data_IF_977591574403
#
_entry.id   IF_977591574403
#
_cell.length_a   1.000
_cell.length_b   1.000
_cell.length_c   1.000
_cell.angle_alpha   90.00
_cell.angle_beta   90.00
_cell.angle_gamma   90.00
#
_symmetry.space_group_name_H-M   'P 1'
#
loop_
_entity.id
_entity.type
_entity.pdbx_description
1 polymer ?
#
# COMPACT_ATOMS: atom_id res chain seq x y z
N UNK A 1 -12.79 -6.96 21.80
CA UNK A 1 -14.05 -6.54 20.80
C UNK A 1 -14.64 -5.65 21.37
N UNK A 2 -14.65 -4.24 20.95
CA UNK A 2 -15.23 -3.12 20.73
C UNK A 2 -15.90 -2.71 19.56
N UNK A 3 -17.15 -2.42 19.39
CA UNK A 3 -18.58 -2.35 18.76
C UNK A 3 -18.06 -1.05 17.97
N UNK A 4 -17.88 -0.79 16.87
CA UNK A 4 -17.65 0.47 15.95
C UNK A 4 -19.01 0.88 15.36
N UNK A 5 -19.42 1.88 16.25
CA UNK A 5 -21.21 2.71 15.65
C UNK A 5 -20.38 4.07 14.63
N UNK A 6 -19.43 3.53 13.69
CA UNK A 6 -18.97 4.58 13.04
C UNK A 6 -18.83 4.09 11.80
N UNK A 7 -19.26 4.85 10.36
CA UNK A 7 -19.29 4.69 9.19
C UNK A 7 -17.38 4.53 8.66
N UNK A 8 -16.87 3.82 7.86
CA UNK A 8 -15.74 3.81 7.37
C UNK A 8 -15.05 5.28 7.35
N UNK A 9 -13.77 5.54 8.26
CA UNK A 9 -13.43 6.44 7.70
C UNK A 9 -12.74 7.35 6.59
N UNK A 10 -12.62 5.45 6.10
CA UNK A 10 -11.79 5.90 3.96
C UNK A 10 -12.93 6.14 2.74
N UNK A 11 -14.09 6.05 3.81
CA UNK A 11 -15.87 6.55 2.53
C UNK A 11 -15.63 7.59 2.87
N UNK A 12 -15.37 8.37 3.87
CA UNK A 12 -16.25 9.15 4.71
C UNK A 12 -15.30 10.74 4.12
N UNK A 13 -14.05 10.24 3.32
CA UNK A 13 -13.03 11.12 3.22
C UNK A 13 -13.02 11.27 2.06
N UNK A 14 -13.12 10.09 1.08
CA UNK A 14 -13.34 9.94 -0.36
C UNK A 14 -14.86 11.04 -0.53
N UNK A 15 -16.19 10.34 -0.07
CA UNK A 15 -17.36 11.31 -0.42
C UNK A 15 -16.82 12.87 0.20
N UNK A 16 -16.34 13.01 0.82
CA UNK A 16 -16.33 14.59 1.38
C UNK A 16 -15.11 15.35 0.12
N UNK A 17 -14.11 14.46 -0.03
CA UNK A 17 -13.48 14.86 -1.44
C UNK A 17 -13.92 15.12 -2.49
N UNK A 18 -15.03 13.96 -2.79
CA UNK A 18 -15.92 14.34 -4.17
C UNK A 18 -17.00 14.66 -3.78
N UNK A 19 -17.38 15.55 -3.25
CA UNK A 19 -18.66 16.52 -2.62
C UNK A 19 -17.65 17.91 -3.12
N UNK A 20 -16.68 18.35 -3.12
CA UNK A 20 -15.56 19.54 -3.25
C UNK A 20 -15.68 19.40 -4.72
N UNK A 21 -15.70 17.93 -5.82
CA UNK A 21 -15.63 18.70 -7.16
C UNK A 21 -16.98 18.78 -7.55
N UNK A 22 -18.29 17.93 -7.03
CA UNK A 22 -19.64 18.75 -7.12
C UNK A 22 -19.72 19.79 -6.83
N UNK A 23 -19.57 20.37 -5.87
CA UNK A 23 -20.06 21.89 -5.64
C UNK A 23 -19.02 22.56 -6.76
N UNK A 24 -17.75 22.50 -7.13
CA UNK A 24 -17.20 22.99 -7.62
C UNK A 24 -17.41 23.26 -9.14
N UNK A 25 -18.51 21.67 -10.29
CA UNK A 25 -19.09 21.76 -10.68
C UNK A 25 -20.28 22.49 -10.86
N UNK A 26 -21.26 22.36 -9.38
CA UNK A 26 -22.71 23.18 -9.22
C UNK A 26 -22.51 25.03 -9.80
N UNK A 27 -21.21 25.32 -9.26
CA UNK A 27 -20.38 26.77 -9.32
C UNK A 27 -20.35 26.94 -10.72
N UNK A 28 -19.82 26.06 -11.42
CA UNK A 28 -19.43 26.03 -13.09
C UNK A 28 -20.85 26.35 -13.41
N UNK A 29 -21.64 25.85 -13.51
CA UNK A 29 -22.89 25.42 -14.18
C UNK A 29 -23.65 26.78 -13.96
N UNK A 30 -24.14 27.15 -12.74
CA UNK A 30 -24.44 28.21 -12.48
C UNK A 30 -24.05 29.35 -13.42
N UNK A 31 -22.73 29.37 -12.95
CA UNK A 31 -21.77 30.04 -14.22
C UNK A 31 -22.56 30.84 -15.48
N UNK A 32 -22.29 29.13 -16.22
CA UNK A 32 -22.99 29.31 -17.51
C UNK A 32 -24.67 29.45 -17.55
N UNK A 33 -25.25 29.06 -16.90
CA UNK A 33 -26.67 29.40 -17.09
C UNK A 33 -26.89 30.79 -16.54
N UNK A 34 -25.81 31.52 -16.07
CA UNK A 34 -26.27 33.06 -15.89
C UNK A 34 -25.01 33.83 -15.94
N UNK A 35 -24.58 33.86 -17.11
CA UNK A 35 -23.40 34.52 -17.64
C UNK A 35 -22.71 35.92 -17.28
N UNK A 36 -24.37 36.59 -16.73
CA UNK A 36 -24.23 37.57 -16.19
C UNK A 36 -23.86 38.22 -14.93
N UNK A 37 -23.20 36.49 -14.02
CA UNK A 37 -23.02 36.73 -12.79
C UNK A 37 -21.52 36.80 -12.22
N UNK A 38 -20.86 37.61 -11.43
CA UNK A 38 -19.14 37.36 -11.43
C UNK A 38 -18.73 35.77 -10.99
N UNK A 39 -18.23 34.99 -11.00
CA UNK A 39 -17.82 34.02 -10.29
C UNK A 39 -18.37 34.01 -8.78
N UNK A 40 -17.31 35.53 -7.83
CA UNK A 40 -18.60 35.17 -6.52
C UNK A 40 -19.78 34.81 -6.40
N UNK A 41 -20.35 35.57 -6.95
CA UNK A 41 -21.49 35.38 -7.09
C UNK A 41 -22.40 34.12 -7.28
N UNK A 42 -22.04 33.66 -8.30
CA UNK A 42 -21.85 32.07 -8.60
C UNK A 42 -21.74 31.39 -7.41
N UNK A 43 -20.46 31.13 -6.92
CA UNK A 43 -20.30 30.54 -5.89
C UNK A 43 -21.03 30.74 -4.71
N UNK A 44 -21.76 31.81 -4.72
CA UNK A 44 -22.56 32.68 -3.29
C UNK A 44 -23.72 31.53 -3.52
N UNK A 45 -24.31 31.92 -4.46
CA UNK A 45 -25.59 31.14 -5.37
C UNK A 45 -25.20 29.93 -4.82
N UNK A 46 -24.59 28.82 -5.57
CA UNK A 46 -23.79 27.60 -5.32
C UNK A 46 -23.80 27.29 -3.33
N UNK A 47 -23.70 27.88 -3.12
CA UNK A 47 -23.28 27.81 -1.72
C UNK A 47 -24.50 27.95 -0.86
N UNK A 48 -25.46 28.95 -1.31
CA UNK A 48 -26.75 29.16 -0.60
C UNK A 48 -27.76 27.98 -0.94
N UNK A 49 -27.98 27.34 -2.10
CA UNK A 49 -28.13 25.94 -2.78
C UNK A 49 -27.63 24.70 -1.76
N UNK A 50 -26.80 25.01 -1.61
CA UNK A 50 -26.18 23.29 -0.50
C UNK A 50 -25.88 24.25 0.96
N UNK A 51 -26.43 24.81 1.54
CA UNK A 51 -26.92 25.17 2.86
C UNK A 51 -28.38 24.82 2.73
N UNK A 52 -29.34 25.42 2.25
CA UNK A 52 -30.53 25.21 2.19
C UNK A 52 -31.02 23.37 1.74
N UNK A 53 -30.06 22.55 1.09
CA UNK A 53 -30.52 21.43 0.29
C UNK A 53 -30.12 20.40 2.10
N UNK A 54 -28.84 20.58 2.71
CA UNK A 54 -28.11 20.18 3.42
C UNK A 54 -28.89 20.66 5.31
N UNK A 55 -29.08 21.31 4.87
CA UNK A 55 -29.46 22.24 6.59
C UNK A 55 -28.84 22.60 7.63
N UNK A 56 -26.99 23.43 6.93
CA UNK A 56 -26.53 23.34 7.64
C UNK A 56 -26.03 25.21 7.19
N UNK A 57 -25.42 25.78 8.24
CA UNK A 57 -25.25 27.26 7.92
C UNK A 57 -24.12 27.40 6.72
N UNK A 58 -24.05 28.47 6.52
CA UNK A 58 -23.04 29.22 5.65
C UNK A 58 -21.59 29.19 6.13
N UNK A 59 -21.70 28.84 7.37
CA UNK A 59 -20.28 29.03 8.14
C UNK A 59 -19.80 27.58 8.43
N UNK A 60 -20.95 27.06 8.39
CA UNK A 60 -20.34 25.62 8.77
C UNK A 60 -20.01 24.88 7.60
N UNK A 61 -20.54 25.20 6.71
CA UNK A 61 -20.12 24.67 5.22
C UNK A 61 -19.23 25.33 4.79
N UNK A 62 -18.97 26.54 5.07
CA UNK A 62 -17.11 26.86 4.81
C UNK A 62 -15.90 26.25 5.65
N UNK A 63 -16.81 26.04 6.85
CA UNK A 63 -15.40 25.51 7.96
C UNK A 63 -14.93 24.05 7.22
N UNK A 64 -15.71 23.39 6.96
CA UNK A 64 -15.39 21.81 6.81
C UNK A 64 -15.66 21.79 5.05
N UNK A 65 -15.65 22.64 4.27
CA UNK A 65 -15.00 22.57 2.87
C UNK A 65 -13.74 23.38 2.57
N UNK A 66 -13.27 23.72 3.57
CA UNK A 66 -11.86 24.24 3.95
C UNK A 66 -11.06 23.10 4.30
N UNK A 67 -11.26 22.00 5.05
CA UNK A 67 -10.59 20.89 5.04
C UNK A 67 -11.14 19.91 4.23
N UNK A 68 -12.20 19.99 3.45
CA UNK A 68 -12.48 19.14 2.50
C UNK A 68 -11.62 19.17 1.14
N UNK A 69 -11.47 20.20 1.04
CA UNK A 69 -10.34 20.73 -0.06
C UNK A 69 -9.09 20.36 0.06
N UNK A 70 -8.33 20.33 1.50
CA UNK A 70 -7.15 19.12 1.39
C UNK A 70 -7.37 17.75 1.18
N UNK A 71 -9.15 17.07 1.65
CA UNK A 71 -9.17 15.73 0.96
C UNK A 71 -8.78 15.80 -0.45
N UNK A 72 -9.45 16.54 -1.22
CA UNK A 72 -9.54 16.84 -2.63
C UNK A 72 -8.09 17.48 -3.26
N UNK A 73 -7.22 17.82 -3.06
CA UNK A 73 -6.17 18.30 -3.09
C UNK A 73 -5.06 17.22 -3.03
N UNK A 74 -4.96 16.34 -1.77
CA UNK A 74 -4.83 14.98 -1.54
C UNK A 74 -4.79 13.81 -2.70
N UNK A 75 -5.98 14.10 -3.21
CA UNK A 75 -6.30 13.08 -4.23
C UNK A 75 -6.18 13.57 -5.74
N UNK A 76 -5.80 14.42 -5.84
CA UNK A 76 -5.80 14.90 -7.38
C UNK A 76 -3.96 14.83 -7.60
N UNK A 77 -3.50 15.16 -6.39
CA UNK A 77 -1.99 14.40 -6.40
C UNK A 77 -1.74 13.32 -6.66
N UNK A 78 -2.06 12.30 -5.35
CA UNK A 78 -1.49 11.38 -4.97
C UNK A 78 -2.63 9.94 -5.57
N UNK A 79 -3.80 9.95 -6.14
CA UNK A 79 -5.08 10.09 -6.23
C UNK A 79 -5.68 8.97 -5.11
N UNK A 80 -6.82 8.64 -5.61
CA UNK A 80 -7.87 8.15 -4.53
C UNK A 80 -7.21 7.17 -3.71
N UNK A 81 -6.12 6.02 -3.51
CA UNK A 81 -5.72 5.76 -2.93
C UNK A 81 -5.17 6.31 -1.82
N UNK A 82 -4.41 7.15 -1.83
CA UNK A 82 -3.91 8.00 -0.71
C UNK A 82 -5.19 8.62 0.46
N UNK A 83 -6.69 8.40 -0.09
CA UNK A 83 -7.77 9.16 0.54
C UNK A 83 -8.35 7.41 1.43
N UNK A 84 -8.36 6.46 0.24
CA UNK A 84 -8.65 5.61 0.30
C UNK A 84 -7.84 4.61 2.00
N UNK A 85 -6.83 4.65 1.94
CA UNK A 85 -5.87 4.61 3.07
C UNK A 85 -5.15 5.26 3.76
N UNK A 86 -5.60 6.46 3.62
CA UNK A 86 -5.19 7.47 4.52
C UNK A 86 -5.71 7.05 6.82
N UNK A 87 -4.62 7.40 7.44
CA UNK A 87 -4.79 7.32 8.23
C UNK A 87 -5.83 7.95 9.17
N UNK A 88 -6.20 8.12 10.73
CA UNK A 88 -6.67 8.88 11.65
C UNK A 88 -5.95 10.18 10.99
N UNK A 89 -5.16 10.94 11.01
CA UNK A 89 -4.34 11.90 10.89
C UNK A 89 -3.97 12.81 9.77
N UNK A 90 -5.19 12.41 9.07
CA UNK A 90 -5.34 12.96 7.43
C UNK A 90 -6.30 14.29 7.53
N UNK A 91 -7.18 14.16 9.02
CA UNK A 91 -8.25 15.81 9.00
C UNK A 91 -6.80 16.88 9.94
N UNK A 92 -6.19 16.43 10.34
CA UNK A 92 -5.58 17.65 11.38
C UNK A 92 -4.32 17.79 10.35
N UNK A 93 -3.71 17.17 9.52
CA UNK A 93 -3.07 17.84 8.29
C UNK A 93 -4.04 18.38 7.68
N UNK A 94 -5.14 18.23 7.15
CA UNK A 94 -5.92 18.98 6.15
C UNK A 94 -6.54 20.33 7.04
N UNK A 95 -6.88 20.49 8.09
CA UNK A 95 -7.45 21.66 8.79
C UNK A 95 -6.46 22.58 8.97
N UNK A 96 -4.83 22.02 9.02
CA UNK A 96 -4.08 22.78 9.69
C UNK A 96 -2.94 23.11 8.36
N UNK A 97 -3.46 22.78 7.24
CA UNK A 97 -2.79 22.53 6.28
C UNK A 97 -1.09 22.31 6.08
N UNK A 98 -0.61 21.23 7.08
CA UNK A 98 0.82 21.21 7.01
C UNK A 98 0.71 20.03 6.04
N UNK A 99 2.52 20.45 5.60
CA UNK A 99 2.92 19.57 4.18
C UNK A 99 1.83 19.74 2.96
N UNK A 100 1.13 21.25 2.82
CA UNK A 100 0.63 21.36 1.48
C UNK A 100 1.82 22.26 1.07
N UNK A 101 2.44 22.09 0.56
CA UNK A 101 3.67 23.18 -0.38
C UNK A 101 3.87 22.06 -1.66
N UNK A 102 4.34 23.37 -2.77
CA UNK A 102 4.84 22.36 -3.99
C UNK A 102 5.07 20.98 -4.16
N UNK A 103 6.73 21.30 -3.35
CA UNK A 103 7.31 20.08 -3.16
C UNK A 103 6.71 19.29 -2.64
N UNK A 104 5.89 18.81 -1.20
CA UNK A 104 5.31 17.51 -1.08
C UNK A 104 4.25 17.06 -1.74
N UNK A 105 3.37 18.10 -2.54
CA UNK A 105 2.73 17.72 -3.52
C UNK A 105 3.14 17.18 -5.00
N UNK A 106 4.66 17.60 -5.01
CA UNK A 106 5.12 16.95 -6.32
C UNK A 106 5.74 15.57 -5.95
N UNK A 107 6.22 15.44 -4.88
CA UNK A 107 6.05 14.13 -4.08
C UNK A 107 4.98 12.90 -3.78
N UNK A 108 3.85 13.93 -3.24
CA UNK A 108 3.27 12.91 -3.40
C UNK A 108 2.85 12.14 -5.10
N UNK A 109 2.50 13.10 -5.93
CA UNK A 109 2.08 12.87 -7.09
C UNK A 109 3.23 11.68 -7.86
N UNK A 110 4.49 11.70 -7.43
CA UNK A 110 5.66 10.71 -8.20
C UNK A 110 4.90 9.40 -7.70
N UNK A 111 4.43 9.54 -6.23
CA UNK A 111 4.34 8.19 -5.09
C UNK A 111 3.42 7.74 -5.96
N UNK A 112 2.43 8.25 -6.24
CA UNK A 112 0.48 7.70 -6.94
C UNK A 112 1.04 6.23 -7.30
N UNK A 113 1.33 6.02 -8.55
CA UNK A 113 1.51 4.44 -9.16
C UNK A 113 2.36 3.60 -8.21
N UNK A 114 2.92 3.67 -7.60
CA UNK A 114 4.02 3.00 -6.20
C UNK A 114 2.64 3.03 -4.86
N UNK A 115 1.75 4.18 -4.59
CA UNK A 115 0.51 3.40 -3.69
C UNK A 115 -0.40 2.72 -4.71
N UNK A 116 -0.70 3.02 -5.91
CA UNK A 116 -1.76 2.02 -6.11
C UNK A 116 -1.22 0.64 -6.56
N UNK A 117 -0.01 0.56 -7.16
CA UNK A 117 0.32 -0.98 -6.81
C UNK A 117 0.37 -1.56 -5.70
N UNK A 118 0.72 -1.04 -4.44
CA UNK A 118 0.55 -1.54 -3.34
C UNK A 118 -0.94 -2.35 -3.16
N UNK A 119 -1.72 -1.16 -3.44
CA UNK A 119 -2.89 -1.06 -2.93
C UNK A 119 -3.94 -1.95 -4.22
N UNK A 120 -3.35 -2.11 -5.26
CA UNK A 120 -4.28 -2.91 -6.42
C UNK A 120 -3.61 -4.76 -5.96
N UNK A 121 -2.55 -4.93 -5.50
CA UNK A 121 -2.36 -6.04 -5.48
C UNK A 121 -2.61 -6.59 -3.62
N UNK A 122 -2.26 -5.87 -2.85
CA UNK A 122 -2.89 -5.75 -1.64
C UNK A 122 -4.16 -5.82 -0.93
N UNK A 123 -4.93 -5.47 -1.86
CA UNK A 123 -6.11 -5.45 -1.38
C UNK A 123 -7.34 -5.28 -2.96
N UNK A 124 -7.54 -6.01 -3.92
CA UNK A 124 -7.41 -6.03 -4.98
C UNK A 124 -9.42 -4.92 -5.55
N UNK A 125 -10.20 -5.21 -4.32
CA UNK A 125 -11.32 -4.69 -4.13
C UNK A 125 -11.47 -3.33 -3.42
N UNK A 126 -10.58 -2.63 -3.25
CA UNK A 126 -10.36 -1.21 -3.00
C UNK A 126 -11.13 -0.07 -4.16
N UNK A 127 -11.36 -0.46 -5.34
CA UNK A 127 -11.53 0.43 -6.01
C UNK A 127 -13.11 0.19 -6.13
N UNK A 128 -13.98 -0.66 -5.73
CA UNK A 128 -15.38 -1.15 -5.61
C UNK A 128 -15.93 -0.13 -4.86
N UNK A 129 -14.89 0.78 -3.79
CA UNK A 129 -15.35 1.69 -2.91
C UNK A 129 -15.95 2.91 -3.34
N UNK A 130 -15.00 2.97 -4.50
CA UNK A 130 -14.91 4.30 -5.86
C UNK A 130 -16.38 4.75 -6.39
N UNK A 131 -16.63 3.54 -6.54
CA UNK A 131 -18.53 3.06 -6.97
C UNK A 131 -19.60 4.34 -6.31
N UNK A 132 -18.87 4.50 -4.79
CA UNK A 132 -19.89 5.55 -4.23
C UNK A 132 -19.56 6.61 -4.89
N UNK A 133 -18.48 7.26 -5.08
CA UNK A 133 -18.30 8.73 -5.31
C UNK A 133 -18.03 8.60 -7.08
N UNK A 134 -19.17 7.90 -7.41
CA UNK A 134 -19.59 7.48 -9.31
C UNK A 134 -18.40 7.53 -9.57
N UNK A 135 -17.33 7.03 -9.23
CA UNK A 135 -15.98 6.66 -9.85
C UNK A 135 -15.84 5.15 -10.55
N UNK A 136 -15.62 4.75 -11.58
CA UNK A 136 -15.40 3.52 -12.21
C UNK A 136 -14.06 2.91 -12.45
N UNK A 137 -13.01 3.42 -12.03
CA UNK A 137 -11.78 3.30 -11.99
C UNK A 137 -11.66 1.31 -11.71
N UNK A 138 -10.91 0.94 -13.01
CA UNK A 138 -10.46 -1.09 -13.06
C UNK A 138 -9.66 -1.13 -11.56
N UNK A 139 -9.33 -2.21 -11.57
CA UNK A 139 -7.45 -2.56 -10.88
C UNK A 139 -7.08 -2.71 -12.22
N UNK A 140 -5.31 -1.77 -11.85
CA UNK A 140 -4.25 -1.98 -12.88
C UNK A 140 -3.61 -2.56 -12.80
N UNK A 141 -3.16 -2.79 -11.81
CA UNK A 141 -1.71 -3.77 -11.20
C UNK A 141 -2.34 -5.18 -10.44
N UNK A 142 -2.11 -6.47 -11.26
CA UNK A 142 -2.54 -7.52 -10.80
C UNK A 142 -1.67 -8.74 -9.97
N UNK A 143 -1.75 -9.88 -9.76
CA UNK A 143 -0.54 -10.54 -8.88
C UNK A 143 0.03 -10.78 -7.84
N UNK A 144 1.25 -10.52 -7.78
CA UNK A 144 1.94 -10.13 -6.01
C UNK A 144 2.40 -9.02 -6.19
N UNK A 145 2.30 -8.20 -5.05
CA UNK A 145 3.31 -7.09 -5.01
C UNK A 145 4.27 -6.91 -5.77
N UNK A 146 5.53 -7.43 -5.51
CA UNK A 146 6.24 -8.07 -5.84
C UNK A 146 6.67 -8.41 -7.65
N UNK A 147 5.65 -8.32 -8.34
CA UNK A 147 5.44 -8.69 -9.98
C UNK A 147 5.79 -7.26 -10.90
N UNK A 148 5.90 -6.05 -9.32
CA UNK A 148 5.80 -4.97 -10.29
C UNK A 148 6.84 -4.27 -10.35
N UNK A 149 7.73 -3.41 -10.77
CA UNK A 149 9.05 -2.47 -10.92
C UNK A 149 8.54 -1.40 -10.95
N UNK A 150 8.53 -0.62 -9.78
CA UNK A 150 8.03 0.66 -9.56
C UNK A 150 9.53 1.62 -9.67
N UNK A 151 9.21 2.84 -10.57
CA UNK A 151 9.92 4.13 -10.64
C UNK A 151 9.64 5.66 -9.84
N UNK A 152 10.32 6.13 -9.74
CA UNK A 152 9.87 7.81 -9.41
C UNK A 152 9.62 8.37 -10.85
N UNK A 153 9.72 8.53 -11.63
CA UNK A 153 9.66 8.99 -12.79
C UNK A 153 8.51 8.26 -14.44
N UNK A 154 8.70 7.05 -14.18
CA UNK A 154 8.36 5.76 -15.38
C UNK A 154 6.67 5.06 -14.36
N UNK A 155 5.92 4.86 -15.35
CA UNK A 155 4.97 3.67 -15.15
C UNK A 155 5.63 2.29 -14.48
N UNK A 156 4.93 1.77 -13.55
CA UNK A 156 5.47 0.49 -13.21
C UNK A 156 5.35 -0.47 -14.21
N UNK A 157 6.24 -1.26 -14.39
CA UNK A 157 6.78 -2.48 -15.20
C UNK A 157 6.54 -3.66 -14.62
N UNK A 158 6.33 -4.87 -14.99
CA UNK A 158 6.10 -6.11 -14.78
C UNK A 158 7.88 -6.55 -14.62
N UNK A 159 8.09 -7.31 -13.42
CA UNK A 159 9.51 -7.71 -13.28
C UNK A 159 10.04 -8.51 -14.29
N UNK A 160 9.30 -9.69 -15.06
CA UNK A 160 9.84 -10.46 -15.81
C UNK A 160 10.58 -9.51 -17.39
N UNK A 161 9.57 -8.33 -17.54
CA UNK A 161 10.31 -7.19 -18.65
C UNK A 161 11.53 -6.39 -18.22
N UNK A 162 11.99 -6.34 -17.30
CA UNK A 162 13.39 -6.01 -16.89
C UNK A 162 14.53 -6.91 -17.12
N UNK A 163 13.96 -8.34 -17.15
CA UNK A 163 15.14 -9.07 -17.32
C UNK A 163 15.18 -10.07 -18.95
N UNK A 164 14.22 -9.26 -19.85
CA UNK A 164 14.14 -9.97 -20.65
C UNK A 164 15.30 -9.36 -22.03
N UNK A 165 16.04 -8.30 -21.55
CA UNK A 165 17.56 -7.97 -22.06
C UNK A 165 18.52 -9.20 -22.02
N UNK A 166 18.68 -10.04 -20.50
CA UNK A 166 19.61 -10.73 -20.42
C UNK A 166 19.17 -12.13 -20.87
N UNK A 167 18.01 -12.36 -20.64
CA UNK A 167 17.01 -14.24 -20.60
C UNK A 167 15.57 -13.40 -21.62
N UNK A 168 15.67 -13.39 -23.10
CA UNK A 168 14.30 -13.95 -23.61
C UNK A 168 13.29 -14.39 -23.19
N UNK A 169 13.15 -15.56 -22.52
CA UNK A 169 12.61 -16.71 -22.20
C UNK A 169 12.46 -16.69 -20.70
N UNK A 170 12.76 -15.47 -19.74
CA UNK A 170 12.88 -14.93 -18.54
C UNK A 170 11.41 -15.13 -17.91
N UNK A 171 11.09 -16.40 -17.05
CA UNK A 171 10.04 -16.80 -16.44
C UNK A 171 10.84 -16.79 -14.86
N UNK A 172 9.63 -16.71 -13.29
CA UNK A 172 9.69 -16.83 -12.12
C UNK A 172 8.45 -17.18 -11.85
N UNK A 173 8.78 -17.32 -10.30
CA UNK A 173 7.58 -17.99 -9.66
C UNK A 173 7.68 -17.68 -8.47
N UNK A 174 6.99 -16.98 -7.63
CA UNK A 174 7.14 -16.87 -5.72
C UNK A 174 7.43 -17.68 -5.34
N UNK A 175 7.95 -18.21 -4.36
CA UNK A 175 8.07 -19.59 -3.52
C UNK A 175 7.90 -18.78 -2.23
N UNK A 176 7.14 -19.37 -1.08
CA UNK A 176 6.67 -19.19 -0.14
C UNK A 176 7.59 -19.67 1.27
N UNK A 177 8.43 -20.88 0.95
CA UNK A 177 9.58 -21.63 1.24
C UNK A 177 10.76 -22.33 0.26
N UNK A 178 11.80 -22.31 0.89
CA UNK A 178 12.94 -22.50 0.41
C UNK A 178 12.64 -24.33 -0.46
N UNK A 179 12.94 -24.57 -1.55
CA UNK A 179 12.20 -25.82 -1.97
C UNK A 179 13.73 -26.64 -2.45
N UNK A 180 14.09 -27.86 -2.11
CA UNK A 180 15.43 -29.02 -2.36
C UNK A 180 15.15 -28.85 -3.76
N UNK A 181 16.35 -29.41 -4.57
CA UNK A 181 16.38 -29.90 -6.07
C UNK A 181 16.19 -31.33 -5.98
N UNK A 182 15.68 -31.93 -6.34
CA UNK A 182 15.25 -33.41 -6.23
C UNK A 182 16.68 -34.08 -7.54
N UNK A 183 16.79 -33.66 -8.23
CA UNK A 183 18.13 -33.78 -8.78
C UNK A 183 19.17 -33.78 -8.72
N UNK A 184 19.48 -32.80 -7.82
CA UNK A 184 20.94 -32.40 -7.24
C UNK A 184 20.66 -33.57 -5.75
N UNK A 185 19.85 -33.59 -5.13
CA UNK A 185 19.78 -34.54 -3.85
C UNK A 185 19.09 -35.78 -3.62
N UNK A 186 18.25 -36.29 -5.00
CA UNK A 186 17.41 -37.32 -4.54
C UNK A 186 16.47 -37.23 -3.59
N UNK A 187 16.55 -37.99 -2.79
CA UNK A 187 15.28 -38.23 -1.53
C UNK A 187 15.97 -37.76 -0.01
N UNK A 188 17.13 -37.02 -0.15
CA UNK A 188 17.72 -36.35 0.52
C UNK A 188 17.77 -34.78 0.91
N UNK A 189 16.90 -34.33 1.98
CA UNK A 189 17.07 -33.31 2.30
C UNK A 189 18.39 -33.03 2.62
N UNK A 190 18.97 -32.12 2.48
CA UNK A 190 20.83 -31.30 2.92
C UNK A 190 20.52 -30.45 3.96
N UNK A 191 18.99 -30.28 4.45
CA UNK A 191 18.57 -29.51 6.12
C UNK A 191 18.49 -29.98 6.95
N UNK A 192 18.33 -31.35 6.43
CA UNK A 192 18.07 -32.86 8.11
C UNK A 192 19.44 -32.49 8.45
N UNK A 193 19.33 -32.27 10.01
CA UNK A 193 19.94 -32.40 10.61
C UNK A 193 20.01 -33.94 11.43
N UNK A 194 20.82 -35.09 11.35
CA UNK A 194 20.43 -35.98 12.07
C UNK A 194 21.34 -36.19 13.66
N UNK A 195 19.99 -35.47 14.24
CA UNK A 195 20.36 -35.75 16.09
C UNK A 195 20.89 -37.15 16.49
N UNK A 196 22.24 -37.25 16.66
CA UNK A 196 22.59 -38.80 16.85
C UNK A 196 22.08 -39.09 17.95
N UNK A 197 21.26 -38.28 19.28
CA UNK A 197 20.95 -38.87 20.32
C UNK A 197 19.73 -38.42 20.73
N UNK A 198 18.72 -39.61 21.10
CA UNK A 198 17.45 -39.00 21.85
C UNK A 198 17.48 -38.43 22.79
N UNK A 199 18.42 -37.50 23.29
CA UNK A 199 18.21 -36.99 24.44
C UNK A 199 18.63 -34.90 24.29
N UNK A 200 19.04 -34.93 22.82
CA UNK A 200 19.07 -33.36 22.72
C UNK A 200 17.77 -33.10 22.07
N UNK A 201 16.52 -32.98 22.83
CA UNK A 201 15.31 -32.28 22.58
C UNK A 201 15.65 -30.56 21.64
N UNK A 202 15.70 -30.61 20.65
CA UNK A 202 15.90 -28.92 20.43
C UNK A 202 15.87 -27.91 21.28
N UNK A 203 16.38 -27.61 22.36
CA UNK A 203 16.75 -26.79 23.40
C UNK A 203 17.34 -25.96 23.38
N UNK A 204 16.58 -24.54 23.12
CA UNK A 204 17.02 -23.16 22.76
C UNK A 204 18.05 -22.86 23.49
N UNK A 205 19.36 -22.40 23.68
CA UNK A 205 20.63 -22.61 24.19
C UNK A 205 20.11 -20.83 25.26
N UNK A 206 19.54 -20.03 24.96
CA UNK A 206 18.97 -18.77 25.25
C UNK A 206 18.14 -18.68 26.27
N UNK A 207 16.95 -19.91 26.45
CA UNK A 207 15.74 -19.76 27.00
C UNK A 207 15.56 -20.98 27.90
N UNK A 208 15.86 -21.66 27.30
CA UNK A 208 16.09 -23.29 27.68
C UNK A 208 14.79 -23.64 27.02
N UNK A 209 14.24 -23.16 26.24
CA UNK A 209 12.52 -23.85 25.88
C UNK A 209 13.06 -24.58 24.82
N UNK A 210 11.85 -25.34 24.23
CA UNK A 210 11.63 -26.77 23.07
C UNK A 210 11.15 -25.68 21.93
N UNK A 211 12.25 -26.34 20.91
CA UNK A 211 12.33 -25.51 19.56
C UNK A 211 11.48 -26.64 18.47
N UNK A 212 11.00 -26.75 17.95
CA UNK A 212 10.61 -27.71 16.86
C UNK A 212 9.88 -26.93 15.76
N UNK A 213 10.08 -27.51 14.28
CA UNK A 213 9.66 -27.46 12.99
C UNK A 213 8.32 -26.99 13.04
N UNK A 214 7.24 -27.53 13.83
CA UNK A 214 5.77 -27.58 14.35
C UNK A 214 6.08 -26.69 15.09
N UNK A 215 5.09 -25.39 15.21
CA UNK A 215 4.60 -24.11 15.33
C UNK A 215 4.08 -24.31 16.67
N UNK A 216 2.88 -25.04 16.82
CA UNK A 216 2.15 -26.26 17.75
C UNK A 216 3.18 -26.51 18.68
N UNK A 217 4.33 -27.14 18.54
CA UNK A 217 5.29 -28.11 19.77
C UNK A 217 6.52 -26.51 19.93
N UNK A 218 6.61 -25.56 19.54
CA UNK A 218 7.86 -24.81 19.66
C UNK A 218 7.72 -24.15 20.68
N UNK A 219 7.84 -23.78 21.45
CA UNK A 219 7.98 -23.17 23.12
C UNK A 219 9.20 -21.83 23.01
N UNK A 220 9.54 -21.86 22.79
CA UNK A 220 10.78 -21.03 22.12
C UNK A 220 10.12 -19.99 21.60
N UNK A 221 10.80 -18.77 22.17
CA UNK A 221 10.17 -17.32 21.61
C UNK A 221 11.40 -16.17 22.18
N UNK A 222 12.61 -16.86 21.68
CA UNK A 222 13.72 -15.85 22.05
C UNK A 222 13.72 -14.98 20.50
N UNK A 223 13.25 -15.20 19.39
CA UNK A 223 13.69 -14.75 18.17
C UNK A 223 11.99 -14.19 17.64
N UNK A 224 10.51 -14.08 17.75
CA UNK A 224 9.64 -14.42 17.28
C UNK A 224 9.36 -13.80 15.99
N UNK A 225 10.04 -13.06 15.73
CA UNK A 225 10.32 -12.20 14.28
C UNK A 225 11.21 -12.57 12.89
N UNK A 226 12.22 -13.69 13.92
CA UNK A 226 12.76 -14.60 13.24
C UNK A 226 12.40 -16.07 12.86
N UNK A 227 12.12 -16.60 13.60
CA UNK A 227 11.51 -18.30 14.15
C UNK A 227 10.50 -18.52 14.23
N UNK A 228 9.82 -19.09 13.55
CA UNK A 228 8.50 -20.01 14.18
C UNK A 228 7.26 -19.14 13.71
N UNK A 229 7.11 -18.12 13.16
CA UNK A 229 5.79 -17.11 12.95
C UNK A 229 5.64 -17.58 11.25
N UNK A 230 4.54 -18.68 10.76
CA UNK A 230 4.28 -19.04 9.24
C UNK A 230 3.62 -17.95 8.98
N UNK A 231 3.15 -16.65 9.28
CA UNK A 231 2.57 -15.94 9.13
C UNK A 231 3.33 -14.31 9.47
N UNK A 232 4.59 -13.84 8.91
CA UNK A 232 5.19 -12.79 8.60
C UNK A 232 4.41 -12.25 7.90
N UNK A 233 3.63 -10.95 8.44
CA UNK A 233 3.12 -10.21 7.26
C UNK A 233 3.89 -9.78 5.92
N UNK A 234 3.41 -9.56 5.03
CA UNK A 234 4.44 -9.12 3.51
C UNK A 234 4.85 -8.00 4.28
N UNK A 235 6.42 -7.83 3.92
CA UNK A 235 7.54 -6.78 4.59
C UNK A 235 7.05 -5.75 3.42
N UNK A 236 6.50 -4.47 4.43
CA UNK A 236 6.83 -3.36 3.61
C UNK A 236 7.65 -2.85 2.30
N UNK A 237 7.46 -3.66 1.70
CA UNK A 237 8.83 -3.19 0.33
C UNK A 237 8.17 -3.34 -0.84
N UNK A 238 9.09 -2.94 -1.92
CA UNK A 238 8.83 -2.63 -3.43
C UNK A 238 10.05 -2.90 -3.67
N UNK A 239 10.35 -3.43 -5.31
CA UNK A 239 10.80 -3.39 -6.61
C UNK A 239 11.02 -2.40 -6.81
N UNK A 240 12.42 -1.51 -7.33
CA UNK A 240 12.20 -0.55 -7.97
C UNK A 240 13.47 -0.69 -8.95
N UNK A 241 13.52 0.61 -9.74
CA UNK A 241 14.50 0.36 -10.73
C UNK A 241 15.92 1.15 -10.44
N UNK A 242 17.12 0.22 -10.38
CA UNK A 242 18.13 0.55 -10.17
C UNK A 242 18.77 1.53 -11.01
N UNK A 243 19.74 2.80 -10.52
CA UNK A 243 20.40 3.67 -11.40
C UNK A 243 21.64 3.40 -11.76
N UNK A 244 22.19 2.15 -10.83
CA UNK A 244 23.79 1.92 -10.48
C UNK A 244 24.22 0.57 -11.66
N UNK A 245 22.96 0.20 -12.35
CA UNK A 245 23.78 -1.17 -13.51
C UNK A 245 22.97 -2.37 -12.45
N UNK A 246 22.90 -2.60 -11.34
CA UNK A 246 22.39 -3.71 -10.62
C UNK A 246 21.02 -4.27 -11.31
N UNK A 247 20.35 -3.47 -12.37
CA UNK A 247 18.90 -3.73 -12.99
C UNK A 247 17.84 -3.38 -11.95
N UNK A 248 16.94 -4.06 -10.75
CA UNK A 248 16.21 -3.62 -9.89
C UNK A 248 17.23 -3.89 -8.40
N UNK A 249 16.42 -3.53 -7.32
CA UNK A 249 16.72 -3.23 -6.20
C UNK A 249 15.39 -3.55 -4.91
N UNK A 250 15.51 -3.80 -4.12
CA UNK A 250 14.46 -3.42 -2.88
C UNK A 250 14.49 -2.19 -1.74
N UNK A 251 13.09 -1.82 -1.62
CA UNK A 251 12.80 -0.60 -1.55
C UNK A 251 12.19 -0.43 -0.01
N UNK A 252 12.55 -0.68 1.17
CA UNK A 252 11.59 0.07 2.39
C UNK A 252 10.93 1.23 2.54
N UNK A 253 9.21 0.58 2.18
CA UNK A 253 8.41 1.69 2.23
C UNK A 253 8.01 2.40 3.76
N UNK A 254 8.67 1.62 4.81
CA UNK A 254 8.36 2.21 6.17
C UNK A 254 9.68 1.96 6.96
N UNK A 255 9.88 2.89 7.81
CA UNK A 255 10.97 2.23 9.00
C UNK A 255 10.81 0.68 9.32
N UNK A 256 12.09 0.35 9.25
CA UNK A 256 12.40 -1.50 10.00
C UNK A 256 13.10 -1.02 11.19
N UNK A 257 12.26 -1.28 12.62
CA UNK A 257 13.69 -1.20 13.65
C UNK A 257 14.90 -2.20 13.67
N UNK A 258 15.63 -1.62 14.27
CA UNK A 258 17.36 -2.38 14.27
C UNK A 258 16.74 -4.08 14.57
N UNK A 259 17.46 -5.08 14.20
CA UNK A 259 17.30 -6.16 14.45
C UNK A 259 16.19 -6.63 14.09
N UNK A 260 15.26 -6.54 13.05
CA UNK A 260 13.97 -6.94 12.70
C UNK A 260 14.32 -7.71 11.55
N UNK A 261 14.06 -8.84 11.33
CA UNK A 261 14.19 -9.38 10.13
C UNK A 261 12.64 -8.86 9.16
N UNK A 262 13.27 -8.97 7.65
CA UNK A 262 12.42 -7.95 6.55
C UNK A 262 12.25 -9.39 5.82
N UNK A 263 12.85 -10.47 5.68
CA UNK A 263 12.81 -11.47 4.53
C UNK A 263 13.34 -12.94 5.13
N UNK A 264 12.72 -13.69 4.55
CA UNK A 264 13.78 -15.15 4.02
C UNK A 264 14.15 -15.11 3.04
N UNK A 265 15.74 -15.59 2.57
CA UNK A 265 15.71 -15.69 1.08
C UNK A 265 15.67 -16.87 0.70
N UNK A 266 14.55 -16.84 0.29
CA UNK A 266 13.85 -18.52 -0.77
C UNK A 266 14.38 -18.61 -2.03
N UNK A 267 14.42 -19.49 -2.44
CA UNK A 267 14.73 -20.55 -3.53
C UNK A 267 15.29 -21.80 -3.72
N UNK A 268 15.73 -22.12 -4.53
CA UNK A 268 16.18 -23.52 -5.14
C UNK A 268 17.52 -23.85 -4.59
N UNK A 269 17.51 -24.65 -3.54
CA UNK A 269 18.46 -25.63 -2.51
C UNK A 269 19.42 -26.34 -4.03
N UNK A 270 19.95 -25.78 -3.89
CA UNK A 270 21.05 -26.93 -5.31
C UNK A 270 22.32 -27.06 -5.05
N UNK A 271 22.96 -28.04 -5.68
CA UNK A 271 24.80 -27.78 -5.66
C UNK A 271 25.49 -28.37 -7.01
N UNK A 272 26.61 -27.62 -7.53
CA UNK A 272 27.02 -27.27 -8.39
C UNK A 272 26.99 -26.16 -9.22
N UNK A 273 26.77 -24.74 -8.80
CA UNK A 273 26.49 -23.77 -9.15
C UNK A 273 27.92 -23.26 -9.40
N UNK A 274 28.61 -23.46 -10.81
CA UNK A 274 29.92 -22.80 -11.19
C UNK A 274 29.50 -21.08 -11.64
#
# INVERSE_FOLDING_TARGET
MTTSTGGSPSLLTTSQASWIEHFDRQVQEIAKEHPQLSATKARMKALAQACSEIGWSEKEIRNKMAIWRGYKEIKDHGGWVCLVFAGMGIYRFCKYRIGFDPESMAILRRTRTRFEVAADTLHPHWRDMLTIVGDTSSRVYNGHPHDWVVSDHDDPVPLKQTYLQYDPQFSFTHLDSSVVDPYAFGANDPRQVVVQSQQAAHVCNVCGEKQSEDVMESTCRCFPNLFGSDQLPVAPVQIFRTKNGRNNGLLACCPFERGVAIGEFTGLITKGLE
#
